data_IF_499069248077
#
_entry.id   IF_499069248077
#
_cell.length_a   1.000
_cell.length_b   1.000
_cell.length_c   1.000
_cell.angle_alpha   90.00
_cell.angle_beta   90.00
_cell.angle_gamma   90.00
#
_symmetry.space_group_name_H-M   'P 1'
#
loop_
_entity.id
_entity.type
_entity.pdbx_description
1 polymer ?
#
# COMPACT_ATOMS: atom_id res chain seq x y z
N UNK A 1 15.41 31.04 -2.80
CA UNK A 1 14.24 30.64 -1.76
C UNK A 1 14.61 31.41 -0.76
N UNK A 2 13.39 31.99 -0.14
CA UNK A 2 13.72 32.42 1.78
C UNK A 2 13.71 31.34 1.93
N UNK A 3 14.41 31.45 3.20
CA UNK A 3 14.68 30.16 4.40
C UNK A 3 13.00 30.36 4.97
N UNK A 4 12.54 28.66 5.22
CA UNK A 4 11.35 29.17 6.26
C UNK A 4 11.40 29.11 7.32
N UNK A 5 10.83 29.74 8.01
CA UNK A 5 10.95 30.49 9.67
C UNK A 5 10.68 28.94 9.98
N UNK A 6 11.36 28.50 11.22
CA UNK A 6 11.19 27.18 11.67
C UNK A 6 9.92 27.22 13.04
N UNK A 7 9.67 28.66 13.39
CA UNK A 7 8.64 28.98 13.99
C UNK A 7 7.40 28.97 13.34
N UNK A 8 7.11 29.78 12.46
CA UNK A 8 6.39 28.97 11.41
C UNK A 8 5.64 27.64 10.86
N UNK A 9 6.76 27.28 10.22
CA UNK A 9 6.88 25.58 10.20
C UNK A 9 6.18 24.40 11.32
N UNK A 10 6.57 25.09 12.63
CA UNK A 10 6.36 24.29 13.68
C UNK A 10 4.86 24.29 13.94
N UNK A 11 4.06 25.63 14.19
CA UNK A 11 2.93 25.99 13.95
C UNK A 11 1.81 25.07 13.49
N UNK A 12 2.29 25.77 11.62
CA UNK A 12 2.02 24.57 10.66
C UNK A 12 1.68 23.08 10.75
N UNK A 13 2.90 22.71 11.07
CA UNK A 13 3.05 20.89 11.33
C UNK A 13 2.58 20.70 12.10
N UNK A 14 1.99 21.28 13.39
CA UNK A 14 1.00 21.06 14.31
C UNK A 14 -0.11 20.85 14.27
N UNK A 15 -0.88 21.91 13.56
CA UNK A 15 -2.01 21.46 12.85
C UNK A 15 -2.05 20.80 12.10
N UNK A 16 -1.39 20.13 11.06
CA UNK A 16 -1.41 19.20 10.64
C UNK A 16 -1.99 17.91 11.31
N UNK A 17 -1.29 17.85 12.61
CA UNK A 17 -1.66 16.58 13.33
C UNK A 17 -2.35 17.16 14.35
N UNK A 18 -3.27 18.10 14.74
CA UNK A 18 -3.79 18.91 15.11
C UNK A 18 -5.50 17.65 15.54
N UNK A 19 -6.01 16.93 16.51
CA UNK A 19 -6.94 16.00 16.26
C UNK A 19 -7.98 16.90 15.96
N UNK A 20 -8.75 16.58 14.90
CA UNK A 20 -9.85 17.25 14.90
C UNK A 20 -11.35 16.62 15.02
N UNK A 21 -12.10 17.27 15.88
CA UNK A 21 -13.82 17.19 16.33
C UNK A 21 -14.12 15.80 15.83
N UNK A 22 -14.22 14.61 16.16
CA UNK A 22 -15.11 13.72 15.38
C UNK A 22 -16.27 13.90 14.13
N UNK A 23 -15.95 13.80 12.72
CA UNK A 23 -17.30 14.06 12.42
C UNK A 23 -18.48 13.34 13.04
N UNK A 24 -19.60 14.24 13.37
CA UNK A 24 -20.66 13.56 14.27
C UNK A 24 -21.36 12.59 13.74
N UNK A 25 -21.56 11.50 14.36
CA UNK A 25 -22.24 10.38 14.55
C UNK A 25 -21.24 8.98 14.57
N UNK A 26 -20.55 8.98 15.03
CA UNK A 26 -19.49 7.44 15.22
C UNK A 26 -18.57 8.04 16.79
N UNK A 27 -18.63 7.81 17.82
CA UNK A 27 -17.85 7.57 19.15
C UNK A 27 -15.85 6.92 18.47
N UNK A 28 -16.16 6.11 17.46
CA UNK A 28 -15.09 4.96 16.82
C UNK A 28 -14.15 6.70 15.95
N UNK A 29 -14.95 7.08 15.20
CA UNK A 29 -14.57 7.91 14.26
C UNK A 29 -14.65 7.20 12.99
N UNK A 30 -14.21 7.73 11.45
CA UNK A 30 -14.16 6.94 10.58
C UNK A 30 -12.83 6.09 10.25
N UNK A 31 -12.80 4.81 9.02
CA UNK A 31 -12.21 4.22 8.57
C UNK A 31 -11.98 3.86 7.25
N UNK A 32 -10.65 3.80 6.55
CA UNK A 32 -10.55 3.67 5.36
C UNK A 32 -9.26 1.82 5.35
N UNK A 33 -8.91 1.45 3.96
CA UNK A 33 -8.01 0.83 3.98
C UNK A 33 -7.14 1.37 2.68
N UNK A 34 -6.23 0.88 2.75
CA UNK A 34 -5.01 0.71 1.45
C UNK A 34 -4.30 -0.58 0.79
N UNK A 35 -5.07 -0.99 -0.10
CA UNK A 35 -4.47 -2.37 -0.71
C UNK A 35 -3.66 -2.54 -1.83
N UNK A 36 -2.51 -2.74 -1.71
CA UNK A 36 -1.70 -3.18 -3.03
C UNK A 36 -1.59 -4.18 -3.06
N UNK A 37 -1.33 -4.46 -4.67
CA UNK A 37 -1.54 -5.70 -5.55
C UNK A 37 -0.50 -6.17 -6.75
N UNK A 38 -0.05 -7.37 -6.72
CA UNK A 38 1.12 -7.34 -7.80
C UNK A 38 0.30 -8.19 -9.06
N UNK A 39 0.40 -7.34 -10.17
CA UNK A 39 -0.23 -7.52 -11.85
C UNK A 39 1.20 -8.47 -11.83
N UNK A 40 0.38 -9.88 -12.58
CA UNK A 40 1.39 -10.91 -12.89
C UNK A 40 0.70 -11.51 -14.15
N UNK A 41 1.41 -11.32 -15.27
CA UNK A 41 1.05 -12.71 -16.16
C UNK A 41 1.90 -13.99 -15.76
N UNK A 42 0.77 -15.11 -16.47
CA UNK A 42 0.80 -16.23 -15.92
C UNK A 42 1.10 -16.79 -17.30
N UNK A 43 2.74 -17.28 -17.39
CA UNK A 43 2.92 -18.02 -18.45
C UNK A 43 3.19 -19.45 -18.40
N UNK A 44 3.08 -20.38 -19.14
CA UNK A 44 3.01 -21.73 -19.00
C UNK A 44 4.16 -22.38 -18.12
N UNK A 45 5.27 -21.85 -19.21
CA UNK A 45 6.53 -22.66 -18.91
C UNK A 45 7.20 -21.82 -17.58
N UNK A 46 7.05 -20.55 -17.09
CA UNK A 46 7.82 -19.78 -16.46
C UNK A 46 7.29 -19.42 -15.02
N UNK A 47 5.88 -19.96 -15.03
CA UNK A 47 5.10 -19.24 -13.97
C UNK A 47 4.90 -17.93 -14.15
N UNK A 48 4.40 -17.00 -12.79
CA UNK A 48 4.07 -15.84 -12.48
C UNK A 48 5.36 -14.91 -12.85
N UNK A 49 5.13 -14.10 -13.72
CA UNK A 49 5.97 -13.16 -13.95
C UNK A 49 5.71 -11.58 -13.40
N UNK A 50 6.09 -10.21 -13.47
CA UNK A 50 5.84 -8.91 -13.37
C UNK A 50 4.98 -9.08 -14.69
N UNK A 51 3.64 -8.44 -14.73
CA UNK A 51 2.43 -7.73 -15.57
C UNK A 51 3.65 -7.27 -16.78
N UNK A 52 3.39 -7.90 -18.00
CA UNK A 52 4.02 -6.86 -19.34
C UNK A 52 3.16 -5.41 -19.45
N UNK A 53 1.97 -4.63 -18.77
CA UNK A 53 1.96 -3.65 -18.94
C UNK A 53 1.77 -3.58 -17.56
N UNK A 54 1.98 -1.62 -17.43
CA UNK A 54 1.43 -1.14 -16.10
C UNK A 54 0.81 0.27 -16.01
N UNK A 55 0.83 0.76 -14.96
CA UNK A 55 0.35 2.31 -15.08
C UNK A 55 -1.31 2.58 -15.53
N UNK A 56 -1.52 3.43 -16.72
CA UNK A 56 -2.74 3.90 -16.85
C UNK A 56 -2.92 2.66 -18.02
N UNK A 57 -2.74 2.35 -18.35
CA UNK A 57 -2.63 1.42 -19.47
C UNK A 57 -3.49 0.38 -19.23
N UNK A 58 -2.97 -0.15 -18.01
CA UNK A 58 -3.39 -1.59 -16.81
C UNK A 58 -4.88 -1.12 -16.09
N UNK A 59 -4.48 -0.06 -15.86
CA UNK A 59 -6.39 0.23 -15.21
C UNK A 59 -7.15 0.18 -16.15
N UNK A 60 -6.88 1.17 -17.48
CA UNK A 60 -7.73 0.94 -18.91
C UNK A 60 -7.88 -0.57 -19.16
N UNK A 61 -6.88 -0.93 -19.11
CA UNK A 61 -7.32 -2.70 -19.96
C UNK A 61 -8.20 -3.38 -18.57
N UNK A 62 -7.96 -3.04 -17.24
CA UNK A 62 -8.85 -3.39 -16.20
C UNK A 62 -10.63 -3.44 -16.20
N UNK A 63 -10.57 -2.28 -16.54
CA UNK A 63 -11.74 -1.27 -16.25
C UNK A 63 -11.92 -0.61 -14.93
N UNK A 64 -10.76 -0.52 -14.62
CA UNK A 64 -10.75 0.21 -12.97
C UNK A 64 -11.51 1.35 -12.92
N UNK A 65 -10.74 2.30 -13.61
CA UNK A 65 -11.60 3.64 -13.42
C UNK A 65 -13.02 3.68 -13.51
N UNK A 66 -13.79 2.88 -14.03
CA UNK A 66 -15.16 2.56 -13.74
C UNK A 66 -15.39 2.06 -12.73
N UNK A 67 -14.92 1.07 -12.22
CA UNK A 67 -15.03 0.37 -10.95
C UNK A 67 -14.81 1.62 -9.54
N UNK A 68 -13.96 2.44 -9.89
CA UNK A 68 -13.38 3.37 -8.72
C UNK A 68 -14.38 4.19 -8.33
N UNK A 69 -14.76 4.54 -9.35
CA UNK A 69 -15.65 5.70 -9.68
C UNK A 69 -17.50 5.05 -9.17
N UNK A 70 -17.75 4.22 -9.36
CA UNK A 70 -18.46 3.69 -8.83
C UNK A 70 -18.48 3.64 -7.03
N UNK A 71 -17.50 3.37 -6.39
CA UNK A 71 -17.66 3.05 -5.16
C UNK A 71 -16.87 4.64 -4.81
N UNK A 72 -16.09 5.54 -5.31
CA UNK A 72 -15.67 6.91 -4.53
C UNK A 72 -14.18 6.31 -4.16
N UNK A 73 -13.49 5.18 -4.41
CA UNK A 73 -11.86 5.08 -3.89
C UNK A 73 -11.12 5.52 -5.24
N UNK A 74 -10.03 5.24 -5.18
CA UNK A 74 -9.39 6.09 -5.87
C UNK A 74 -7.87 4.78 -6.09
N UNK A 75 -7.81 4.30 -7.55
CA UNK A 75 -6.53 3.38 -8.34
C UNK A 75 -4.71 4.25 -7.98
N UNK A 76 -4.13 3.58 -7.55
CA UNK A 76 -2.71 4.33 -8.09
C UNK A 76 -1.59 3.41 -7.57
N UNK A 77 -0.64 3.54 -8.06
CA UNK A 77 0.70 2.31 -8.66
C UNK A 77 1.98 3.02 -7.43
N UNK A 78 2.17 1.94 -7.20
CA UNK A 78 3.31 1.77 -6.64
C UNK A 78 4.78 1.55 -7.75
N UNK A 79 6.01 1.93 -7.22
CA UNK A 79 7.08 2.07 -7.71
C UNK A 79 7.57 0.72 -8.65
N UNK A 80 7.24 -0.62 -7.84
CA UNK A 80 7.24 -1.57 -8.94
C UNK A 80 6.17 -2.45 -9.53
N UNK A 81 4.81 -1.18 -9.99
CA UNK A 81 3.83 -1.21 -10.64
C UNK A 81 3.33 -2.31 -10.03
N UNK A 82 2.76 -2.24 -8.90
CA UNK A 82 1.89 -2.76 -7.92
C UNK A 82 0.59 -1.61 -7.81
N UNK A 83 -0.73 -2.51 -8.25
CA UNK A 83 -1.91 -1.89 -8.16
C UNK A 83 -2.01 -1.44 -6.38
N UNK A 84 -2.48 -0.08 -6.45
CA UNK A 84 -2.84 0.15 -4.89
C UNK A 84 -4.33 0.82 -5.46
N UNK A 85 -4.94 0.35 -3.98
CA UNK A 85 -6.63 0.96 -4.25
C UNK A 85 -6.70 1.48 -2.63
N UNK A 86 -7.25 2.96 -2.59
CA UNK A 86 -7.47 3.76 -1.57
C UNK A 86 -9.03 3.59 -1.51
N UNK A 87 -9.68 3.16 -0.44
CA UNK A 87 -11.23 3.44 -0.15
C UNK A 87 -11.78 4.48 -0.01
N UNK A 88 -12.57 4.94 -0.30
CA UNK A 88 -12.92 6.41 0.71
C UNK A 88 -13.15 5.89 2.33
N UNK A 89 -13.10 6.62 3.00
CA UNK A 89 -13.90 7.20 4.34
C UNK A 89 -14.69 6.20 4.68
N UNK A 90 -14.73 5.78 5.56
CA UNK A 90 -16.51 4.96 5.91
C UNK A 90 -16.94 5.17 8.02
N UNK A 91 -17.80 5.18 8.07
CA UNK A 91 -17.82 5.09 9.41
C UNK A 91 -18.19 4.14 9.86
N UNK A 92 -18.43 2.62 9.13
CA UNK A 92 -18.68 1.51 9.51
C UNK A 92 -17.67 0.35 9.11
N UNK A 93 -16.85 -0.56 9.51
CA UNK A 93 -16.40 -2.03 9.14
C UNK A 93 -17.05 -2.29 8.11
N UNK A 94 -18.18 -3.07 8.68
CA UNK A 94 -19.36 -3.64 7.47
C UNK A 94 -19.29 -3.31 5.43
N UNK A 95 -19.55 -1.44 6.04
CA UNK A 95 -19.38 -0.71 4.90
C UNK A 95 -17.83 -0.87 3.98
N UNK A 96 -17.24 -0.35 4.71
CA UNK A 96 -15.31 -0.55 4.35
C UNK A 96 -15.30 -2.13 3.36
N UNK A 97 -15.89 -3.31 4.45
CA UNK A 97 -15.38 -4.69 4.00
C UNK A 97 -16.70 -4.94 2.70
N UNK A 98 -17.58 -4.55 2.14
CA UNK A 98 -18.36 -4.64 1.49
C UNK A 98 -17.47 -3.57 0.08
N UNK A 99 -17.52 -2.18 0.27
CA UNK A 99 -16.32 -1.84 -0.60
C UNK A 99 -15.05 -2.01 -1.47
N UNK A 100 -14.23 -3.03 -0.48
CA UNK A 100 -13.03 -3.50 -0.95
C UNK A 100 -13.76 -4.58 -1.57
N UNK A 101 -14.81 -5.59 -1.26
CA UNK A 101 -15.02 -6.28 -2.56
C UNK A 101 -15.90 -6.17 -3.14
N UNK A 102 -16.79 -5.12 -3.74
CA UNK A 102 -16.88 -4.74 -4.93
C UNK A 102 -16.29 -3.82 -5.94
N UNK A 103 -14.92 -3.47 -5.12
CA UNK A 103 -14.23 -2.89 -6.07
C UNK A 103 -13.43 -3.86 -6.51
N UNK A 104 -12.73 -5.23 -5.26
CA UNK A 104 -11.63 -5.84 -6.10
C UNK A 104 -12.06 -7.38 -6.62
N UNK A 105 -13.16 -7.66 -6.64
CA UNK A 105 -13.68 -9.24 -6.62
C UNK A 105 -14.21 -8.49 -8.23
N UNK A 106 -14.64 -7.59 -9.37
CA UNK A 106 -14.49 -7.33 -10.79
C UNK A 106 -13.36 -7.36 -10.91
N UNK A 107 -11.79 -6.38 -10.01
CA UNK A 107 -10.82 -6.16 -10.91
C UNK A 107 -10.21 -7.75 -11.02
N UNK A 108 -10.44 -7.90 -9.99
CA UNK A 108 -9.67 -9.67 -10.17
C UNK A 108 -10.20 -10.33 -11.21
N UNK A 109 -11.52 -10.37 -11.28
CA UNK A 109 -11.92 -11.20 -12.47
C UNK A 109 -11.64 -10.29 -13.73
N UNK A 110 -11.76 -9.18 -13.95
CA UNK A 110 -11.29 -8.88 -15.03
C UNK A 110 -9.78 -9.06 -15.65
N UNK A 111 -9.11 -9.09 -14.53
CA UNK A 111 -7.34 -9.40 -14.71
C UNK A 111 -7.82 -11.03 -15.23
N UNK A 112 -8.38 -12.16 -14.33
CA UNK A 112 -8.20 -13.38 -15.14
C UNK A 112 -8.78 -13.66 -16.16
N UNK A 113 -9.84 -12.60 -16.75
CA UNK A 113 -10.58 -13.21 -18.25
C UNK A 113 -9.25 -12.39 -19.08
N UNK A 114 -8.22 -11.79 -18.80
CA UNK A 114 -7.08 -11.16 -19.92
C UNK A 114 -5.75 -11.88 -19.62
N UNK A 115 -5.88 -13.32 -18.81
CA UNK A 115 -4.87 -14.19 -18.50
C UNK A 115 -3.65 -13.66 -17.46
N UNK A 116 -4.37 -12.67 -16.94
CA UNK A 116 -3.46 -12.18 -15.56
C UNK A 116 -3.93 -12.79 -14.23
N UNK A 117 -2.97 -12.07 -13.39
CA UNK A 117 -3.57 -12.28 -11.66
C UNK A 117 -3.19 -11.41 -11.12
N UNK A 118 -4.05 -10.85 -9.98
CA UNK A 118 -3.61 -9.96 -8.72
C UNK A 118 -3.09 -10.40 -7.79
N UNK A 119 -1.78 -10.62 -7.60
CA UNK A 119 -1.95 -11.30 -6.15
C UNK A 119 -1.76 -10.34 -5.19
N UNK A 120 -2.22 -11.09 -3.90
CA UNK A 120 -1.83 -10.31 -2.37
C UNK A 120 -0.86 -10.84 -1.62
N UNK A 121 0.58 -10.32 -1.68
CA UNK A 121 1.82 -10.74 -0.27
C UNK A 121 2.44 -9.93 -0.39
N UNK A 122 3.03 -10.00 0.83
CA UNK A 122 3.86 -8.79 1.38
C UNK A 122 5.06 -8.31 0.48
N UNK A 123 5.85 -9.77 0.18
CA UNK A 123 6.90 -9.68 -0.57
C UNK A 123 6.84 -10.61 -1.77
N UNK A 124 7.05 -10.48 -2.85
CA UNK A 124 6.79 -11.23 -4.34
C UNK A 124 7.61 -12.53 -4.29
N UNK A 125 7.23 -13.92 -4.11
CA UNK A 125 8.13 -14.90 -3.83
C UNK A 125 8.40 -15.42 -5.09
N UNK A 126 7.88 -14.89 -6.75
CA UNK A 126 7.52 -15.57 -7.77
C UNK A 126 9.14 -14.86 -8.95
N UNK A 127 9.98 -13.65 -8.54
CA UNK A 127 11.21 -13.24 -8.88
C UNK A 127 11.83 -12.08 -8.09
N UNK A 128 12.88 -12.18 -8.89
CA UNK A 128 14.08 -11.38 -8.00
C UNK A 128 13.91 -9.60 -8.74
N UNK A 129 15.02 -9.35 -7.99
CA UNK A 129 14.88 -7.72 -7.92
C UNK A 129 15.30 -7.15 -9.41
N UNK A 130 15.94 -8.27 -9.87
CA UNK A 130 16.35 -7.92 -11.69
C UNK A 130 15.24 -7.88 -12.44
N UNK A 131 14.51 -8.45 -12.06
CA UNK A 131 13.09 -8.76 -13.19
C UNK A 131 11.88 -7.39 -12.93
N UNK A 132 12.25 -6.84 -11.89
CA UNK A 132 11.34 -5.45 -11.74
C UNK A 132 12.16 -3.77 -11.62
N UNK A 133 12.10 -3.63 -12.95
CA UNK A 133 12.48 -2.33 -13.27
C UNK A 133 11.28 -1.58 -12.62
N UNK A 134 11.92 0.31 -11.97
CA UNK A 134 11.19 1.25 -11.66
C UNK A 134 10.12 1.20 -13.01
N UNK A 135 8.80 1.03 -12.30
CA UNK A 135 7.53 0.57 -13.26
C UNK A 135 6.48 2.17 -13.54
N UNK A 136 6.76 2.49 -12.35
CA UNK A 136 6.32 4.18 -12.43
C UNK A 136 7.40 5.09 -11.53
N UNK A 137 7.66 5.88 -13.15
CA UNK A 137 8.76 6.78 -13.16
C UNK A 137 8.76 8.09 -12.39
N UNK A 138 7.15 8.51 -11.59
CA UNK A 138 7.02 9.93 -11.13
C UNK A 138 8.31 10.58 -10.49
N UNK A 139 8.28 11.58 -10.90
CA UNK A 139 10.11 12.40 -10.28
C UNK A 139 10.07 12.26 -8.46
N UNK A 140 9.11 12.15 -8.14
CA UNK A 140 9.18 11.75 -7.03
C UNK A 140 9.62 10.27 -6.50
N UNK A 141 9.35 9.45 -7.29
CA UNK A 141 9.78 7.59 -7.17
C UNK A 141 11.47 7.44 -8.31
N UNK A 142 11.90 8.45 -8.90
CA UNK A 142 13.13 9.01 -9.50
C UNK A 142 13.86 9.34 -8.70
N UNK A 143 13.75 10.59 -7.84
CA UNK A 143 14.93 10.32 -6.67
C UNK A 143 14.97 9.52 -5.75
N UNK A 144 13.72 9.23 -4.92
CA UNK A 144 13.91 8.34 -4.35
C UNK A 144 14.70 6.82 -4.93
N UNK A 145 14.27 6.57 -5.72
CA UNK A 145 15.45 5.44 -6.55
C UNK A 145 16.67 5.79 -6.53
N UNK A 146 17.37 7.25 -6.43
CA UNK A 146 18.95 7.14 -6.74
C UNK A 146 19.17 7.59 -4.94
N UNK A 147 18.13 7.66 -4.40
CA UNK A 147 18.60 7.97 -3.04
C UNK A 147 18.69 6.52 -2.43
N UNK A 148 17.95 5.48 -2.61
CA UNK A 148 18.14 4.12 -2.13
C UNK A 148 18.97 3.64 -2.66
N UNK A 149 19.75 4.01 -3.57
CA UNK A 149 20.21 2.60 -4.67
C UNK A 149 22.11 3.28 -3.88
N UNK A 150 21.93 4.48 -3.34
CA UNK A 150 22.99 4.95 -2.53
C UNK A 150 23.66 4.30 -0.87
N UNK A 151 22.40 3.71 -0.86
CA UNK A 151 22.41 3.33 0.96
C UNK A 151 22.16 1.90 1.20
N UNK A 152 21.85 0.95 0.20
CA UNK A 152 21.76 -0.14 -0.10
C UNK A 152 20.39 -1.01 -0.77
N UNK A 153 20.73 -2.22 -1.23
CA UNK A 153 19.84 -2.65 -1.61
C UNK A 153 18.14 -2.76 -1.09
N UNK A 154 18.15 -2.47 -0.03
CA UNK A 154 16.60 -3.05 0.74
C UNK A 154 15.54 -1.72 0.16
N UNK A 155 16.18 -0.70 0.16
CA UNK A 155 15.27 0.55 -0.40
C UNK A 155 14.39 0.55 -1.65
N UNK A 156 14.91 -0.50 -2.88
CA UNK A 156 15.13 -1.14 -3.87
C UNK A 156 13.63 -2.17 -3.63
N UNK A 157 14.19 -2.80 -2.68
CA UNK A 157 13.20 -4.27 -2.46
C UNK A 157 11.64 -3.44 -1.72
N UNK A 158 12.09 -2.81 -1.26
CA UNK A 158 10.92 -2.45 -0.24
C UNK A 158 9.82 -1.40 -1.52
N UNK A 159 10.68 -0.62 -2.60
CA UNK A 159 9.88 0.15 -3.41
C UNK A 159 9.08 -1.20 -4.50
N UNK A 160 9.72 -2.05 -5.18
CA UNK A 160 9.40 -3.15 -6.08
C UNK A 160 9.01 -4.08 -6.20
N UNK A 161 9.07 -4.48 -4.64
CA UNK A 161 8.90 -6.09 -4.52
C UNK A 161 8.24 -6.12 -3.36
N UNK A 162 7.43 -5.24 -2.24
CA UNK A 162 6.48 -5.29 -1.37
C UNK A 162 5.28 -5.28 -1.69
N UNK A 163 4.04 -5.26 -1.02
CA UNK A 163 2.80 -4.97 -0.99
C UNK A 163 2.24 -4.94 0.51
N UNK A 164 0.98 -3.86 0.60
CA UNK A 164 0.68 -4.07 1.98
C UNK A 164 -0.70 -3.53 2.08
N UNK A 165 -1.18 -3.57 3.38
CA UNK A 165 -2.87 -3.62 3.54
C UNK A 165 -2.45 -2.46 4.55
N UNK A 166 -3.13 -1.33 4.48
CA UNK A 166 -2.87 -0.66 5.25
C UNK A 166 -3.92 0.11 6.04
N UNK A 167 -4.40 -0.07 7.30
CA UNK A 167 -5.88 0.58 7.88
C UNK A 167 -5.51 1.87 8.17
N UNK A 168 -6.48 2.59 7.57
CA UNK A 168 -6.36 4.59 7.97
C UNK A 168 -7.42 4.70 9.13
N UNK A 169 -7.32 5.21 10.46
CA UNK A 169 -8.01 5.33 11.19
C UNK A 169 -8.15 6.77 11.67
N UNK A 170 -9.26 7.66 11.89
CA UNK A 170 -9.18 8.81 12.50
C UNK A 170 -8.29 8.61 13.85
N UNK A 171 -7.52 9.66 14.07
CA UNK A 171 -7.05 9.98 15.07
C UNK A 171 -7.99 10.35 16.60
N UNK A 172 -9.01 10.62 16.26
CA UNK A 172 -10.19 10.95 17.34
C UNK A 172 -10.08 12.29 17.70
N UNK A 173 -11.03 12.32 18.96
CA UNK A 173 -11.11 13.39 19.71
C UNK A 173 -9.70 13.94 20.36
N UNK A 174 -9.28 14.94 21.05
CA UNK A 174 -8.09 15.28 21.84
C UNK A 174 -7.74 15.07 22.45
N UNK A 175 -8.85 14.36 23.37
CA UNK A 175 -8.48 14.12 24.94
C UNK A 175 -8.42 12.54 24.56
N UNK A 176 -8.57 11.69 23.81
CA UNK A 176 -7.92 10.06 23.23
C UNK A 176 -7.38 9.68 22.15
N UNK A 177 -6.84 10.99 21.31
CA UNK A 177 -5.72 10.56 20.15
C UNK A 177 -4.50 10.54 20.93
N UNK A 178 -3.79 11.04 21.76
CA UNK A 178 -2.55 10.39 22.05
C UNK A 178 -2.60 8.82 22.33
N UNK A 179 -3.39 8.19 23.12
CA UNK A 179 -3.41 6.79 23.48
C UNK A 179 -3.91 5.74 22.98
N UNK A 180 -4.78 6.59 21.64
CA UNK A 180 -4.82 5.95 20.15
C UNK A 180 -3.61 5.62 19.33
N UNK A 181 -3.25 6.42 19.44
CA UNK A 181 -1.51 6.50 18.76
C UNK A 181 -0.61 5.75 19.53
N UNK A 182 -0.74 5.44 20.83
CA UNK A 182 0.02 4.69 21.62
C UNK A 182 -0.42 3.51 21.23
N UNK A 183 -1.71 2.59 21.16
CA UNK A 183 -1.87 1.50 21.39
C UNK A 183 -1.70 1.28 19.96
N UNK A 184 -1.94 1.53 18.99
CA UNK A 184 -2.10 1.31 17.33
C UNK A 184 -0.04 1.01 17.18
N UNK A 185 0.65 2.19 17.60
CA UNK A 185 1.74 1.78 17.45
C UNK A 185 2.42 1.03 18.53
N UNK A 186 1.90 0.56 19.70
CA UNK A 186 2.32 -0.52 20.55
C UNK A 186 1.80 -2.27 19.89
N UNK A 187 0.54 -2.25 19.11
CA UNK A 187 -0.02 -3.26 18.54
C UNK A 187 1.25 -3.62 17.23
N UNK A 188 1.65 -2.85 16.40
CA UNK A 188 2.01 -2.76 15.35
C UNK A 188 3.20 -4.24 15.08
N UNK A 189 4.02 -4.42 16.05
CA UNK A 189 4.76 -5.82 16.23
C UNK A 189 3.48 -6.93 16.05
N UNK A 190 2.84 -6.84 16.89
CA UNK A 190 1.54 -8.25 17.07
C UNK A 190 0.91 -8.56 15.67
N UNK A 191 0.72 -7.10 15.30
CA UNK A 191 -0.27 -6.94 13.88
C UNK A 191 0.78 -7.72 12.58
N UNK A 192 2.06 -7.35 12.62
CA UNK A 192 3.03 -8.02 11.38
C UNK A 192 3.03 -9.01 11.97
N UNK A 193 2.76 -9.67 13.40
CA UNK A 193 3.41 -11.15 13.40
C UNK A 193 2.22 -11.89 12.82
N UNK A 194 0.79 -11.35 13.07
CA UNK A 194 -0.80 -11.89 12.69
C UNK A 194 -1.11 -12.15 11.40
N UNK A 195 -0.45 -10.80 10.58
CA UNK A 195 -0.40 -10.74 9.15
C UNK A 195 0.30 -11.61 8.51
N UNK A 196 1.93 -12.02 8.92
CA UNK A 196 3.07 -12.15 8.11
C UNK A 196 2.51 -13.15 6.69
N UNK A 197 2.14 -13.09 5.67
CA UNK A 197 2.46 -13.64 4.58
C UNK A 197 3.75 -13.57 3.71
N UNK A 198 5.27 -13.41 4.35
CA UNK A 198 5.93 -13.19 3.13
C UNK A 198 7.07 -13.77 3.48
N UNK A 199 7.09 -14.77 3.74
CA UNK A 199 7.96 -15.70 4.82
C UNK A 199 9.25 -15.80 3.31
N UNK A 200 10.58 -15.37 3.92
CA UNK A 200 11.57 -15.59 3.42
C UNK A 200 12.90 -16.26 4.46
N UNK A 201 14.14 -16.90 3.41
CA UNK A 201 15.07 -17.05 3.48
C UNK A 201 16.33 -15.71 3.62
N UNK A 202 16.88 -15.46 4.68
CA UNK A 202 17.78 -14.48 4.52
C UNK A 202 18.85 -15.24 4.25
N UNK A 203 20.13 -13.77 3.94
CA UNK A 203 21.18 -14.49 3.31
C UNK A 203 21.77 -15.70 4.02
N UNK A 204 22.07 -15.54 5.33
CA UNK A 204 22.58 -15.97 6.08
C UNK A 204 21.63 -17.47 6.57
N UNK A 205 20.78 -17.71 5.80
CA UNK A 205 19.56 -18.83 5.86
C UNK A 205 18.72 -18.94 7.15
N UNK A 206 18.71 -17.84 7.80
CA UNK A 206 17.99 -17.62 8.67
C UNK A 206 15.85 -17.22 8.56
N UNK A 207 15.49 -18.39 8.78
CA UNK A 207 14.37 -18.09 8.15
C UNK A 207 13.58 -16.89 9.06
N UNK A 208 12.79 -16.10 8.40
CA UNK A 208 11.87 -14.98 8.95
C UNK A 208 10.27 -15.26 7.93
N UNK A 209 9.49 -14.99 9.03
CA UNK A 209 8.14 -15.25 8.81
C UNK A 209 7.38 -13.94 8.14
N UNK A 210 8.08 -12.83 7.68
CA UNK A 210 8.37 -11.51 6.92
C UNK A 210 9.11 -11.01 6.57
N UNK A 211 9.54 -11.16 5.35
CA UNK A 211 10.53 -10.71 4.32
C UNK A 211 10.22 -9.41 3.81
N UNK A 212 9.06 -9.07 4.18
CA UNK A 212 8.74 -7.31 4.35
C UNK A 212 9.17 -6.62 5.40
N UNK A 213 8.88 -7.20 6.35
CA UNK A 213 9.06 -6.49 7.31
C UNK A 213 10.12 -6.22 7.70
N UNK A 214 10.98 -7.32 7.62
CA UNK A 214 12.80 -7.77 7.89
C UNK A 214 13.03 -6.15 6.89
N UNK A 215 12.22 -6.24 5.38
CA UNK A 215 13.51 -5.13 4.51
C UNK A 215 13.09 -3.65 5.29
N UNK A 216 12.35 -3.51 6.14
CA UNK A 216 11.79 -2.24 6.39
C UNK A 216 13.00 -1.53 7.90
#
# INVERSE_FOLDING_TARGET
MSRLDPSVLQLDVRQLFEPRAASAGSALGRVGVELELFPLDVRPEEGPVPASVSGSELLDHLGARSIAHEHGGRFSFEPGGQIEYSTPTVSSLAALLDDVRQTLDPLCAAAEGKGMHLAASGLTPWYGLESVELRNPTSRYLEMDRYFNRIGPWGRWMMRHTASMQVNLELGVPVTAASRWRVANALSPVLTAVFANSAADLSDGTPVASGRAWIW
#
